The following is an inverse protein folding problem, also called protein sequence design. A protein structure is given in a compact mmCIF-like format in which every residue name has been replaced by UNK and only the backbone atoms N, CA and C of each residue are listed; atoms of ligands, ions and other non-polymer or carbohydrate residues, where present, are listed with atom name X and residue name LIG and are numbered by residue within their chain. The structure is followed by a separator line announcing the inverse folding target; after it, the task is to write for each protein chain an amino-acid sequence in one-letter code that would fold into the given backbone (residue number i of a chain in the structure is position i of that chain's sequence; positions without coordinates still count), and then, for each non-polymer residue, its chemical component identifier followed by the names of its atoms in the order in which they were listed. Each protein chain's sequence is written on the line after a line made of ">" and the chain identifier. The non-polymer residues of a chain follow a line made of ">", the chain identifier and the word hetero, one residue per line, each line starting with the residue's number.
data_IF_810665009422
#
_entry.id   IF_810665009422
#
_cell.length_a   1.000
_cell.length_b   1.000
_cell.length_c   1.000
_cell.angle_alpha   90.00
_cell.angle_beta   90.00
_cell.angle_gamma   90.00
#
_symmetry.space_group_name_H-M   'P 1'
#
loop_
_entity.id
_entity.type
_entity.pdbx_description
1 polymer ?
#
# COMPACT_ATOMS: atom_id res chain seq x y z
N UNK A 1 -3.08 -1.49 11.22
CA UNK A 1 -2.24 0.26 10.70
C UNK A 1 -3.21 1.64 11.41
N UNK A 2 -2.86 2.19 12.07
CA UNK A 2 -3.06 3.69 12.34
C UNK A 2 -2.99 4.37 11.30
N UNK A 3 -4.16 4.68 10.26
CA UNK A 3 -4.06 5.77 9.62
C UNK A 3 -4.73 7.19 10.84
N UNK A 4 -3.40 8.34 10.59
CA UNK A 4 -4.01 9.39 11.22
C UNK A 4 -4.70 10.05 10.06
N UNK A 5 -5.97 10.54 10.02
CA UNK A 5 -7.04 11.38 9.21
C UNK A 5 -6.75 12.58 9.79
N UNK A 6 -5.64 13.42 10.00
CA UNK A 6 -5.17 14.62 10.76
C UNK A 6 -4.70 15.23 9.66
N UNK A 7 -4.26 14.40 8.83
CA UNK A 7 -3.12 15.33 7.63
C UNK A 7 -4.29 16.16 6.47
N UNK A 8 -5.37 15.80 6.30
CA UNK A 8 -6.15 16.58 5.05
C UNK A 8 -7.06 17.43 5.66
N UNK A 9 -7.36 17.62 6.76
CA UNK A 9 -8.10 18.71 7.18
C UNK A 9 -7.09 20.74 6.87
N UNK A 10 -5.67 20.36 7.10
CA UNK A 10 -5.22 21.36 7.26
C UNK A 10 -5.14 22.22 5.65
N UNK A 11 -5.34 21.38 4.31
CA UNK A 11 -5.28 21.30 3.05
C UNK A 11 -6.01 23.05 3.14
N UNK A 12 -7.34 23.40 3.27
CA UNK A 12 -8.48 23.88 3.07
C UNK A 12 -8.76 25.38 4.54
N UNK A 13 -8.01 25.05 5.91
CA UNK A 13 -7.80 25.93 6.89
C UNK A 13 -6.95 26.46 7.34
N UNK A 14 -6.68 27.52 7.94
CA UNK A 14 -5.18 27.90 8.50
C UNK A 14 -5.03 27.39 10.22
N UNK A 15 -6.45 26.91 10.75
CA UNK A 15 -6.44 26.35 12.13
C UNK A 15 -7.66 25.08 11.95
N UNK A 16 -7.39 24.57 13.17
CA UNK A 16 -8.59 23.17 13.21
C UNK A 16 -9.67 23.53 13.96
N UNK A 17 -10.46 24.68 13.67
CA UNK A 17 -11.44 25.01 14.38
C UNK A 17 -12.65 24.02 14.73
N UNK A 18 -12.91 22.80 13.42
CA UNK A 18 -13.77 21.62 13.63
C UNK A 18 -13.49 21.43 14.57
N UNK A 19 -12.15 21.09 15.04
CA UNK A 19 -12.04 20.00 16.21
C UNK A 19 -12.22 20.58 17.49
N UNK A 20 -12.67 22.30 17.54
CA UNK A 20 -12.74 22.28 19.03
C UNK A 20 -13.48 23.30 18.88
N UNK A 21 -15.02 22.60 18.15
CA UNK A 21 -16.11 23.22 17.75
C UNK A 21 -17.17 23.30 18.92
N UNK A 22 -16.96 22.66 20.13
CA UNK A 22 -17.90 23.19 21.51
C UNK A 22 -16.93 24.38 22.24
N UNK A 23 -15.86 24.58 22.33
CA UNK A 23 -15.20 25.93 22.24
C UNK A 23 -15.05 27.44 22.09
N UNK A 24 -15.57 26.98 20.35
CA UNK A 24 -15.56 27.71 19.70
C UNK A 24 -17.25 28.21 19.03
N UNK A 25 -18.13 27.68 19.59
CA UNK A 25 -19.39 27.73 20.05
C UNK A 25 -20.00 27.49 18.14
N UNK A 26 -19.82 26.79 17.75
CA UNK A 26 -19.86 25.95 16.19
C UNK A 26 -21.01 25.28 16.01
N UNK A 27 -21.29 25.81 15.08
CA UNK A 27 -23.00 24.55 15.17
C UNK A 27 -22.19 23.21 14.19
N UNK A 28 -22.56 22.04 14.91
CA UNK A 28 -22.59 20.96 14.21
C UNK A 28 -22.44 20.41 12.72
N UNK A 29 -23.75 21.29 12.39
CA UNK A 29 -23.49 21.06 10.58
C UNK A 29 -22.50 21.61 9.86
N UNK A 30 -21.90 22.55 10.50
CA UNK A 30 -20.22 22.77 9.66
C UNK A 30 -19.11 21.69 10.26
N UNK A 31 -19.25 20.99 10.77
CA UNK A 31 -18.39 20.09 11.45
C UNK A 31 -18.13 18.74 10.35
N UNK A 32 -19.14 18.59 9.51
CA UNK A 32 -19.17 17.25 8.84
C UNK A 32 -18.88 17.19 7.33
N UNK A 33 -18.13 18.56 7.05
CA UNK A 33 -16.81 18.87 5.76
C UNK A 33 -15.67 18.85 6.56
N UNK A 34 -15.27 18.85 7.51
CA UNK A 34 -14.11 19.00 8.46
C UNK A 34 -12.89 17.49 7.97
N UNK A 35 -13.46 16.84 8.26
CA UNK A 35 -13.38 15.30 8.00
C UNK A 35 -13.73 14.60 6.59
N UNK A 36 -12.71 15.05 6.02
CA UNK A 36 -12.45 14.99 4.70
C UNK A 36 -11.81 13.73 4.99
N UNK A 37 -12.28 12.50 5.13
CA UNK A 37 -11.46 11.00 4.90
C UNK A 37 -11.71 10.47 3.35
N UNK A 38 -10.29 10.52 3.06
CA UNK A 38 -10.08 9.60 1.74
C UNK A 38 -10.31 8.29 1.83
N UNK A 39 -11.09 7.56 2.89
CA UNK A 39 -11.17 6.25 2.95
C UNK A 39 -10.11 5.62 3.49
N UNK A 40 -10.30 4.14 3.42
CA UNK A 40 -9.40 3.08 3.99
C UNK A 40 -7.94 3.02 3.23
N UNK A 41 -7.34 2.42 3.79
CA UNK A 41 -6.01 2.11 3.59
C UNK A 41 -6.14 0.29 2.90
N UNK A 42 -5.96 0.59 1.97
CA UNK A 42 -5.99 -0.87 1.29
C UNK A 42 -4.66 -1.68 0.64
N UNK A 43 -4.11 -3.01 1.70
CA UNK A 43 -3.07 -3.17 1.24
C UNK A 43 -3.10 -4.71 0.42
N UNK A 44 -2.57 -4.89 -0.49
CA UNK A 44 -2.57 -6.11 -1.29
C UNK A 44 -1.84 -7.15 -0.75
N UNK A 45 -1.71 -7.99 -1.70
CA UNK A 45 -0.78 -9.61 -1.17
C UNK A 45 0.65 -9.37 -1.61
N UNK A 46 1.60 -10.59 -1.00
CA UNK A 46 2.77 -10.27 -1.05
C UNK A 46 3.41 -8.69 -0.68
N UNK A 47 2.62 -8.06 0.21
CA UNK A 47 3.08 -6.79 0.52
C UNK A 47 4.51 -6.34 1.36
N UNK A 48 5.83 -6.08 1.42
CA UNK A 48 6.48 -5.84 2.55
C UNK A 48 6.46 -4.54 2.93
N UNK A 49 6.28 -4.17 4.10
CA UNK A 49 6.34 -2.75 5.30
C UNK A 49 7.50 -2.75 5.64
N UNK A 50 8.52 -1.51 5.37
CA UNK A 50 9.69 -1.43 5.77
C UNK A 50 9.52 -0.69 7.34
N UNK A 51 10.38 -0.66 8.18
CA UNK A 51 10.13 0.03 9.99
C UNK A 51 9.79 1.57 9.87
N UNK A 52 8.44 1.57 10.74
CA UNK A 52 8.22 2.96 10.76
C UNK A 52 7.57 3.86 9.43
N UNK A 53 7.25 2.71 8.08
CA UNK A 53 6.95 2.98 7.36
C UNK A 53 5.28 3.99 8.00
N UNK A 54 4.68 5.11 7.35
CA UNK A 54 3.89 6.25 7.29
C UNK A 54 2.67 5.91 6.34
N UNK A 55 2.01 5.18 5.98
CA UNK A 55 0.78 5.10 5.11
C UNK A 55 -0.30 5.96 5.01
N UNK A 56 -0.68 7.21 4.18
CA UNK A 56 -1.95 7.72 4.47
C UNK A 56 -2.82 7.45 4.23
N UNK A 57 -4.12 7.80 4.40
CA UNK A 57 -5.57 7.51 4.63
C UNK A 57 -6.06 7.45 2.77
N UNK A 58 -6.80 6.51 2.68
CA UNK A 58 -7.15 6.66 1.44
C UNK A 58 -5.82 5.50 0.33
N UNK A 59 -4.91 5.52 0.53
CA UNK A 59 -3.97 4.99 -0.35
C UNK A 59 -3.92 3.33 -0.60
N UNK A 60 -3.97 2.73 -1.52
CA UNK A 60 -3.70 1.72 -2.31
C UNK A 60 -2.84 1.17 -2.65
N UNK A 61 -2.24 0.13 -1.90
CA UNK A 61 -0.82 -0.43 -1.97
C UNK A 61 -0.86 -1.99 -2.98
N UNK A 62 -0.91 -1.92 -3.81
CA UNK A 62 -0.17 -3.00 -5.27
C UNK A 62 0.25 -4.34 -4.66
N UNK A 63 -0.02 -5.41 -5.23
CA UNK A 63 0.27 -6.58 -4.75
C UNK A 63 2.00 -6.80 -5.42
N UNK A 64 2.42 -7.56 -4.21
CA UNK A 64 3.88 -7.53 -4.22
C UNK A 64 4.90 -6.25 -4.30
N UNK A 65 4.23 -4.91 -3.95
CA UNK A 65 4.94 -3.93 -3.71
C UNK A 65 5.89 -3.99 -2.14
N UNK A 66 7.01 -3.40 -2.32
CA UNK A 66 7.80 -2.80 -1.29
C UNK A 66 7.84 -1.51 -0.82
N UNK A 67 7.32 -1.41 0.66
CA UNK A 67 7.54 0.14 0.96
C UNK A 67 8.99 0.15 1.96
N UNK A 68 9.56 1.63 1.64
CA UNK A 68 11.07 1.38 2.16
C UNK A 68 10.67 1.62 3.86
N UNK A 69 11.89 1.68 4.44
CA UNK A 69 11.83 1.85 6.00
C UNK A 69 11.68 3.65 6.17
N UNK A 70 10.54 3.97 6.61
CA UNK A 70 10.33 5.72 7.02
C UNK A 70 9.90 5.91 5.93
N UNK A 71 9.21 5.45 4.93
CA UNK A 71 8.70 6.28 4.03
C UNK A 71 7.46 6.67 4.17
N UNK A 72 7.08 7.91 3.76
CA UNK A 72 5.87 8.90 4.25
C UNK A 72 4.92 8.37 2.36
N UNK A 73 4.09 7.31 2.44
CA UNK A 73 3.12 7.00 1.44
C UNK A 73 2.00 8.17 0.88
N UNK A 74 1.72 8.54 0.65
CA UNK A 74 0.90 9.44 -0.02
C UNK A 74 0.06 9.31 -1.06
N UNK A 75 0.54 8.76 -2.40
CA UNK A 75 -0.08 8.36 -3.08
C UNK A 75 -0.18 6.66 -3.26
N UNK A 76 -1.36 6.14 -4.14
CA UNK A 76 -1.02 4.51 -4.58
C UNK A 76 0.17 3.62 -5.74
N UNK A 77 0.51 2.95 -4.64
CA UNK A 77 1.48 2.33 -4.90
C UNK A 77 1.06 1.60 -6.17
N UNK A 78 1.49 1.05 -7.41
CA UNK A 78 1.22 -0.03 -8.73
C UNK A 78 2.10 -1.38 -7.74
N UNK A 79 1.59 -2.22 -8.52
CA UNK A 79 2.13 -3.69 -8.12
C UNK A 79 3.63 -3.67 -8.50
N UNK A 80 4.14 -4.92 -7.66
CA UNK A 80 5.45 -4.84 -7.79
C UNK A 80 6.63 -3.65 -7.17
N UNK A 81 6.30 -2.77 -7.17
CA UNK A 81 6.95 -1.17 -7.29
C UNK A 81 7.54 -1.11 -5.84
N UNK A 82 8.58 -0.87 -6.01
CA UNK A 82 9.64 -0.42 -4.87
C UNK A 82 9.75 1.30 -4.47
N UNK A 83 8.55 1.73 -3.08
CA UNK A 83 8.73 3.38 -3.26
C UNK A 83 9.25 3.70 -1.91
N UNK A 84 10.06 4.81 -1.55
CA UNK A 84 10.68 5.34 -0.13
C UNK A 84 10.65 6.69 -0.70
N UNK A 85 11.31 7.24 0.87
CA UNK A 85 10.91 8.58 1.00
C UNK A 85 10.28 9.48 1.54
N UNK A 86 10.03 10.91 1.59
CA UNK A 86 9.05 11.53 2.40
C UNK A 86 9.16 12.61 1.55
N UNK A 87 7.70 12.60 1.02
CA UNK A 87 6.91 11.91 0.30
C UNK A 87 7.73 10.64 -0.24
N UNK A 88 6.89 9.11 -0.41
CA UNK A 88 7.60 7.89 -1.08
C UNK A 88 7.18 8.76 -2.55
N UNK A 89 8.19 8.10 -3.23
CA UNK A 89 8.42 7.84 -4.39
C UNK A 89 8.82 6.68 -5.13
N UNK A 90 8.61 6.46 -6.25
CA UNK A 90 9.05 4.96 -6.96
C UNK A 90 10.71 5.02 -7.17
N UNK A 91 11.01 3.87 -6.93
CA UNK A 91 12.56 3.78 -6.58
C UNK A 91 12.68 2.96 -7.89
N UNK A 92 11.88 1.95 -8.20
CA UNK A 92 11.98 0.85 -9.07
C UNK A 92 10.62 0.00 -9.23
N UNK A 93 10.69 -0.85 -10.30
CA UNK A 93 10.21 -2.25 -10.14
C UNK A 93 10.49 -3.23 -9.97
N UNK A 94 10.61 -4.29 -9.39
CA UNK A 94 10.92 -5.35 -8.62
C UNK A 94 11.59 -6.57 -9.83
N UNK A 95 10.42 -6.48 -10.89
CA UNK A 95 10.44 -7.52 -12.12
C UNK A 95 10.08 -6.29 -13.32
N UNK A 96 10.51 -6.71 -14.79
CA UNK A 96 9.87 -6.33 -16.06
C UNK A 96 8.57 -6.69 -15.95
N UNK A 97 8.21 -6.02 -16.91
CA UNK A 97 6.69 -5.69 -16.53
C UNK A 97 5.67 -6.73 -17.67
N UNK A 98 6.36 -7.66 -17.81
CA UNK A 98 5.70 -9.13 -18.86
C UNK A 98 6.00 -10.35 -17.33
N UNK A 99 6.63 -10.17 -16.36
CA UNK A 99 7.20 -10.61 -15.28
C UNK A 99 5.68 -10.44 -13.92
N UNK A 100 5.86 -9.25 -14.19
CA UNK A 100 4.54 -9.05 -13.48
C UNK A 100 3.29 -8.72 -13.65
N UNK A 101 3.01 -8.84 -14.81
CA UNK A 101 1.86 -9.77 -15.46
C UNK A 101 1.18 -11.34 -15.05
N UNK A 102 2.43 -12.27 -15.10
CA UNK A 102 2.43 -13.64 -14.82
C UNK A 102 2.61 -13.75 -13.65
N UNK A 103 3.33 -12.48 -12.59
CA UNK A 103 3.04 -13.09 -11.04
C UNK A 103 1.52 -12.44 -10.81
N UNK A 104 0.71 -11.34 -11.03
CA UNK A 104 -0.13 -10.98 -10.95
C UNK A 104 -1.58 -11.85 -11.28
N UNK A 105 -1.22 -12.83 -12.33
CA UNK A 105 -2.27 -13.98 -13.25
C UNK A 105 -1.84 -15.10 -12.08
N UNK A 106 -0.80 -15.85 -11.62
CA UNK A 106 -0.37 -16.61 -10.72
C UNK A 106 -1.07 -16.54 -9.17
N UNK A 107 -0.60 -15.20 -8.61
CA UNK A 107 -1.61 -15.22 -7.30
C UNK A 107 -1.16 -16.28 -6.54
N UNK A 108 0.22 -16.94 -6.33
CA UNK A 108 0.41 -17.78 -5.14
C UNK A 108 -0.05 -17.67 -4.33
N UNK A 109 -0.50 -16.76 -3.44
CA UNK A 109 -1.03 -16.51 -2.21
C UNK A 109 -2.27 -17.03 -2.07
N UNK A 110 -3.09 -17.33 -3.11
CA UNK A 110 -3.85 -18.00 -3.28
C UNK A 110 -4.34 -19.43 -3.17
N UNK A 111 -2.85 -20.74 -3.73
CA UNK A 111 -2.63 -21.36 -3.48
C UNK A 111 -2.68 -22.05 -1.68
N UNK A 112 -2.97 -23.43 -2.24
CA UNK A 112 -2.93 -24.34 -0.73
C UNK A 112 -1.34 -24.20 -0.32
N UNK A 113 -1.30 -24.58 1.15
CA UNK A 113 0.18 -25.00 1.97
C UNK A 113 0.75 -25.35 1.21
N UNK A 114 0.12 -26.73 1.11
CA UNK A 114 1.10 -27.77 0.28
C UNK A 114 1.91 -27.06 -1.25
N UNK A 115 1.00 -26.28 -1.82
CA UNK A 115 1.44 -26.09 -3.17
C UNK A 115 2.74 -25.22 -2.85
N UNK A 116 2.10 -24.12 -2.46
CA UNK A 116 3.22 -23.28 -1.73
C UNK A 116 4.58 -23.47 -1.01
N UNK A 117 4.58 -24.35 -0.06
CA UNK A 117 5.62 -25.12 0.87
C UNK A 117 6.67 -26.34 -0.97
N UNK A 118 5.75 -26.16 -2.00
CA UNK A 118 6.78 -26.70 -2.96
C UNK A 118 7.55 -25.95 -3.72
N UNK A 119 7.04 -24.36 -3.65
CA UNK A 119 7.29 -23.82 -4.48
C UNK A 119 8.06 -22.72 -3.41
N UNK A 120 8.27 -22.56 -2.36
CA UNK A 120 8.76 -21.92 -1.27
C UNK A 120 10.35 -21.90 -1.79
N UNK A 121 11.40 -22.93 -1.87
CA UNK A 121 13.07 -22.61 -2.64
C UNK A 121 12.70 -21.48 -3.67
N UNK A 122 11.84 -21.53 -4.33
CA UNK A 122 12.23 -20.48 -5.78
C UNK A 122 11.72 -19.04 -5.35
N UNK A 123 10.59 -18.79 -4.61
CA UNK A 123 10.19 -18.01 -3.76
C UNK A 123 11.34 -17.32 -2.77
N UNK A 124 11.74 -17.62 -2.14
CA UNK A 124 13.07 -17.27 -0.93
C UNK A 124 14.06 -16.79 -1.98
N UNK A 125 14.62 -17.83 -3.03
CA UNK A 125 15.43 -17.81 -3.49
C UNK A 125 15.47 -16.67 -4.93
N UNK A 126 14.62 -16.16 -4.50
CA UNK A 126 14.14 -15.37 -6.31
C UNK A 126 13.97 -15.66 -7.13
N UNK A 127 13.67 -17.01 -7.45
CA UNK A 127 14.20 -17.49 -9.11
C UNK A 127 12.51 -17.25 -9.37
N UNK A 128 12.50 -16.23 -9.75
CA UNK A 128 10.74 -16.18 -10.10
C UNK A 128 10.63 -16.32 -11.78
N UNK A 129 11.41 -16.65 -12.50
CA UNK A 129 11.34 -16.97 -13.78
C UNK A 129 11.21 -18.63 -13.48
N UNK A 130 11.90 -19.66 -12.49
CA UNK A 130 11.73 -21.11 -12.57
C UNK A 130 10.63 -21.06 -11.91
N UNK A 131 10.39 -20.25 -11.11
CA UNK A 131 8.51 -20.45 -10.46
C UNK A 131 7.76 -20.09 -11.66
N UNK A 132 7.69 -19.20 -12.07
CA UNK A 132 6.94 -19.42 -13.90
C UNK A 132 6.83 -19.95 -14.32
N UNK A 133 7.82 -20.44 -14.95
CA UNK A 133 8.54 -21.73 -15.74
C UNK A 133 7.38 -23.31 -15.22
N UNK A 134 7.74 -23.23 -13.81
CA UNK A 134 6.88 -24.62 -13.43
C UNK A 134 5.88 -24.42 -13.40
N UNK A 135 4.50 -23.47 -13.20
CA UNK A 135 3.56 -22.97 -13.12
C UNK A 135 2.76 -22.28 -14.65
N UNK A 136 3.47 -23.25 -15.59
CA UNK A 136 2.84 -22.07 -17.14
C UNK A 136 1.79 -22.90 -17.03
N UNK A 137 0.84 -23.82 -16.95
CA UNK A 137 -0.27 -24.28 -16.64
C UNK A 137 -1.28 -23.04 -16.52
N UNK A 138 -0.94 -22.39 -15.51
CA UNK A 138 -1.49 -21.81 -14.47
C UNK A 138 -2.07 -19.91 -15.04
N UNK A 139 -0.89 -19.61 -15.96
CA UNK A 139 -0.92 -18.49 -16.94
C UNK A 139 -1.68 -18.65 -18.14
#
# INVERSE_FOLDING_TARGET
>A
VRSSAASDVYKRQTYTFPLFYEEWELEKSNITTAWDNKGDIVIGNDVWIGYEAVIMAGVHIGDGAIIAARAVVTKDVPPYTIVGGTPAKEIRKRFDAEVIQQLLMLKWWDWSTDEIRQCLPYIMEGKINELLTRNKERL
#
